data_IF_062837156840
#
_entry.id   IF_062837156840
#
_cell.length_a   1.000
_cell.length_b   1.000
_cell.length_c   1.000
_cell.angle_alpha   90.00
_cell.angle_beta   90.00
_cell.angle_gamma   90.00
#
_symmetry.space_group_name_H-M   'P 1'
#
loop_
_entity.id
_entity.type
_entity.pdbx_description
1 polymer ?
#
# COMPACT_ATOMS: atom_id res chain seq x y z
N UNK A 1 5.76 24.56 65.46
CA UNK A 1 6.83 24.51 63.93
C UNK A 1 7.30 22.92 63.62
N UNK A 2 5.43 22.37 62.60
CA UNK A 2 5.95 21.38 61.75
C UNK A 2 6.53 21.87 61.02
N UNK A 3 7.03 20.80 60.17
CA UNK A 3 7.95 20.41 59.04
C UNK A 3 7.40 20.72 57.64
N UNK A 4 7.59 21.46 56.38
CA UNK A 4 7.47 21.45 55.12
C UNK A 4 7.38 20.09 54.52
N UNK A 5 6.43 19.73 53.94
CA UNK A 5 6.47 18.35 53.00
C UNK A 5 7.01 19.01 51.90
N UNK A 6 7.80 18.37 51.31
CA UNK A 6 8.82 18.14 50.09
C UNK A 6 7.80 17.02 49.00
N UNK A 7 7.57 17.88 48.54
CA UNK A 7 7.03 17.78 46.92
C UNK A 7 8.22 16.56 46.29
N UNK A 8 7.27 15.28 45.93
CA UNK A 8 8.06 14.37 44.91
C UNK A 8 8.21 14.85 43.82
N UNK A 9 9.40 14.84 42.90
CA UNK A 9 9.32 14.94 41.74
C UNK A 9 8.92 13.78 40.68
N UNK A 10 8.52 13.04 41.00
CA UNK A 10 7.97 11.55 40.34
C UNK A 10 7.23 11.45 39.34
N UNK A 11 6.19 13.02 39.23
CA UNK A 11 5.04 13.29 38.63
C UNK A 11 5.93 14.21 36.94
N UNK A 12 7.37 13.14 36.39
CA UNK A 12 7.90 13.78 34.64
C UNK A 12 6.67 12.83 34.01
N UNK A 13 5.18 13.51 33.78
CA UNK A 13 5.18 12.68 32.30
C UNK A 13 5.86 12.44 31.22
N UNK A 14 6.39 11.60 30.92
CA UNK A 14 7.34 11.50 29.71
C UNK A 14 6.51 12.27 28.53
N UNK A 15 7.61 12.98 27.78
CA UNK A 15 6.65 13.55 26.67
C UNK A 15 6.22 12.68 25.31
N UNK A 16 4.81 12.80 24.92
CA UNK A 16 4.18 12.23 24.15
C UNK A 16 5.09 12.22 22.72
N UNK A 17 5.79 11.59 22.07
CA UNK A 17 6.80 10.99 21.41
C UNK A 17 5.65 12.06 20.45
N UNK A 18 6.36 12.87 19.81
CA UNK A 18 5.71 13.51 18.61
C UNK A 18 5.93 12.90 17.52
N UNK A 19 4.06 12.96 17.26
CA UNK A 19 2.71 12.85 16.35
C UNK A 19 3.71 12.77 14.79
N UNK A 20 4.87 12.26 14.63
CA UNK A 20 5.44 12.54 13.06
C UNK A 20 4.69 11.78 12.04
N UNK A 21 3.99 13.00 11.76
CA UNK A 21 3.74 12.22 10.22
C UNK A 21 4.40 12.32 8.94
N UNK A 22 4.65 10.63 9.27
CA UNK A 22 6.22 10.21 7.89
C UNK A 22 5.28 10.44 6.39
N UNK A 23 5.61 11.58 5.72
CA UNK A 23 5.15 11.52 4.37
C UNK A 23 5.67 10.38 3.28
N UNK A 24 4.74 9.49 3.05
CA UNK A 24 4.70 8.43 1.71
C UNK A 24 5.62 7.18 2.44
N UNK A 25 5.65 7.07 3.89
CA UNK A 25 6.50 5.70 4.20
C UNK A 25 5.65 4.71 3.72
N UNK A 26 6.31 3.69 3.46
CA UNK A 26 5.26 2.26 3.45
C UNK A 26 5.13 1.97 4.95
N UNK A 27 4.16 0.81 4.60
CA UNK A 27 4.18 -0.09 6.25
C UNK A 27 5.14 -0.80 6.77
N UNK A 28 5.26 -1.20 7.64
CA UNK A 28 6.41 -2.02 8.82
C UNK A 28 6.05 -3.44 7.69
N UNK A 29 7.24 -3.44 7.31
CA UNK A 29 7.00 -5.24 7.00
C UNK A 29 6.70 -6.43 7.87
N UNK A 30 5.52 -7.26 8.17
CA UNK A 30 5.49 -7.51 9.19
C UNK A 30 3.93 -7.07 9.48
N UNK A 31 3.47 -6.11 9.00
CA UNK A 31 2.19 -5.75 9.33
C UNK A 31 1.03 -6.79 8.68
N UNK A 32 -0.36 -7.04 9.84
CA UNK A 32 -1.24 -7.82 9.07
C UNK A 32 -2.16 -7.36 9.35
N UNK A 33 -3.00 -7.10 7.24
CA UNK A 33 -4.43 -6.95 7.20
C UNK A 33 -5.49 -7.73 7.26
N UNK A 34 -6.40 -7.42 7.81
CA UNK A 34 -7.63 -8.51 8.24
C UNK A 34 -7.10 -10.16 8.76
N UNK A 35 -6.33 -9.65 9.39
CA UNK A 35 -5.85 -10.92 10.53
C UNK A 35 -5.09 -12.08 9.31
N UNK A 36 -4.67 -11.86 7.96
CA UNK A 36 -4.72 -12.95 7.21
C UNK A 36 -3.45 -12.56 6.35
N UNK A 37 -3.44 -11.50 5.72
CA UNK A 37 -2.23 -10.86 4.70
C UNK A 37 -1.45 -10.20 5.54
N UNK A 38 -0.28 -10.96 5.90
CA UNK A 38 0.59 -10.04 6.31
C UNK A 38 1.87 -9.64 5.12
N UNK A 39 2.22 -8.45 5.23
CA UNK A 39 2.88 -7.36 4.31
C UNK A 39 4.34 -7.88 4.25
N UNK A 40 5.34 -8.00 3.33
CA UNK A 40 6.55 -8.10 2.80
C UNK A 40 7.26 -6.84 2.77
N UNK A 41 8.59 -6.56 2.08
CA UNK A 41 8.68 -5.53 1.39
C UNK A 41 7.94 -4.55 0.33
N UNK A 42 7.70 -3.36 -0.06
CA UNK A 42 6.82 -2.59 -0.75
C UNK A 42 8.09 -3.16 -2.47
N UNK A 43 7.08 -3.47 -3.12
CA UNK A 43 7.93 -4.07 -4.74
C UNK A 43 7.39 -2.93 -5.21
N UNK A 44 6.85 -1.83 -4.99
CA UNK A 44 6.99 -0.48 -5.90
C UNK A 44 5.79 0.38 -5.57
N UNK A 45 5.81 2.30 -6.12
CA UNK A 45 5.13 3.08 -6.04
C UNK A 45 4.37 3.48 -6.87
N UNK A 46 3.28 3.59 -7.13
CA UNK A 46 2.86 4.59 -8.37
C UNK A 46 1.98 5.65 -7.71
N UNK A 47 1.39 6.41 -8.86
CA UNK A 47 0.36 7.48 -8.64
C UNK A 47 -0.80 7.50 -7.19
N UNK A 48 -1.02 6.08 -7.70
CA UNK A 48 -2.35 5.63 -6.90
C UNK A 48 -1.65 5.04 -5.83
N UNK A 49 -0.96 4.65 -5.47
CA UNK A 49 -0.52 4.03 -3.92
C UNK A 49 1.13 3.66 -4.43
N UNK A 50 0.93 2.36 -2.78
CA UNK A 50 2.09 1.50 -2.95
C UNK A 50 2.29 0.33 -3.19
N UNK A 51 2.83 -0.81 -3.44
CA UNK A 51 2.33 -2.21 -3.65
C UNK A 51 3.71 -3.10 -2.52
N UNK A 52 3.29 -4.03 -2.07
CA UNK A 52 3.95 -5.00 -1.03
C UNK A 52 3.69 -6.32 -1.98
N UNK A 53 4.78 -6.89 -1.60
CA UNK A 53 5.07 -8.84 -1.63
C UNK A 53 4.14 -8.92 -0.18
N UNK A 54 3.30 -10.08 -0.12
CA UNK A 54 2.54 -10.07 0.83
C UNK A 54 2.59 -11.60 0.66
N UNK A 55 1.90 -12.10 1.58
CA UNK A 55 1.63 -13.49 2.21
C UNK A 55 0.18 -13.71 2.93
N UNK A 56 -0.55 -14.81 1.75
CA UNK A 56 -1.74 -15.17 2.39
C UNK A 56 -1.76 -16.28 3.36
N UNK A 57 -1.90 -15.67 4.86
CA UNK A 57 -1.62 -17.33 5.57
C UNK A 57 -3.29 -18.27 6.09
N UNK A 58 -3.73 -17.89 5.31
CA UNK A 58 -4.80 -19.03 5.14
C UNK A 58 -4.92 -19.94 3.87
N UNK A 59 -4.14 -19.33 3.02
CA UNK A 59 -4.09 -20.42 1.21
C UNK A 59 -2.26 -20.75 1.56
N UNK A 60 -1.76 -20.21 2.42
CA UNK A 60 0.00 -20.67 2.08
C UNK A 60 0.35 -19.84 0.88
N UNK A 61 -0.07 -19.14 0.53
CA UNK A 61 0.67 -18.21 -1.02
C UNK A 61 0.98 -17.14 -0.60
N UNK A 62 1.72 -16.77 -2.13
CA UNK A 62 2.38 -15.10 -2.07
C UNK A 62 1.53 -14.80 -2.80
N UNK A 63 0.97 -13.16 -2.30
CA UNK A 63 0.18 -12.40 -2.90
C UNK A 63 0.74 -10.93 -3.09
N UNK A 64 0.28 -10.15 -3.91
CA UNK A 64 0.70 -8.59 -3.81
C UNK A 64 -0.92 -8.16 -3.29
N UNK A 65 -0.01 -6.85 -2.46
CA UNK A 65 -1.31 -5.80 -1.62
C UNK A 65 -1.06 -4.58 -2.43
N UNK A 66 -1.86 -3.63 -2.79
CA UNK A 66 -2.03 -2.41 -3.45
C UNK A 66 -2.54 -1.75 -2.30
N UNK A 67 -1.81 -0.77 -1.78
CA UNK A 67 -2.61 -0.15 -0.67
C UNK A 67 -2.74 1.11 -1.59
N UNK A 68 -4.05 1.78 -1.47
CA UNK A 68 -4.22 3.53 -1.24
C UNK A 68 -3.66 4.66 -1.08
N UNK A 69 -2.49 5.04 -1.05
CA UNK A 69 -2.01 6.08 -0.42
C UNK A 69 -1.58 6.95 -1.96
N UNK A 70 -2.46 8.30 -1.79
CA UNK A 70 -2.86 9.34 -2.59
C UNK A 70 -1.15 10.20 -2.69
N UNK A 71 -0.72 10.63 -3.50
CA UNK A 71 -0.04 11.84 -3.77
C UNK A 71 0.04 13.00 -2.54
N UNK A 72 0.68 13.08 -1.75
CA UNK A 72 0.57 14.05 -0.57
C UNK A 72 -0.36 13.81 1.01
N UNK A 73 -0.46 12.81 0.61
CA UNK A 73 -0.74 11.91 1.93
C UNK A 73 0.72 11.69 2.36
N UNK A 74 0.05 11.37 4.46
CA UNK A 74 1.28 11.35 5.19
C UNK A 74 0.66 9.46 6.19
N UNK A 75 1.54 9.37 6.93
CA UNK A 75 1.23 8.16 7.59
C UNK A 75 1.13 8.59 8.93
N UNK A 76 0.85 8.13 9.79
CA UNK A 76 0.28 8.21 11.26
C UNK A 76 0.35 7.16 11.79
N UNK A 77 1.20 6.50 12.46
CA UNK A 77 1.31 5.40 12.60
C UNK A 77 1.58 4.47 11.77
N UNK A 78 -0.06 3.87 11.54
CA UNK A 78 -0.08 2.74 10.36
C UNK A 78 -1.59 3.42 9.54
N UNK A 79 -2.14 4.53 9.94
CA UNK A 79 -3.12 5.11 9.38
C UNK A 79 -2.66 5.93 8.39
N UNK A 80 -3.18 5.93 6.96
CA UNK A 80 -2.98 7.12 5.92
C UNK A 80 -3.87 8.41 6.38
N UNK A 81 -3.39 9.47 6.40
CA UNK A 81 -3.71 10.52 6.80
C UNK A 81 -3.68 11.67 5.60
N UNK A 82 -4.45 12.66 5.78
CA UNK A 82 -4.58 13.73 4.84
C UNK A 82 -4.90 15.09 5.08
N UNK A 83 -4.23 16.16 4.63
CA UNK A 83 -4.68 17.56 4.96
C UNK A 83 -6.16 17.90 4.91
N UNK A 84 -6.88 18.81 5.80
CA UNK A 84 -8.70 18.81 5.76
C UNK A 84 -8.94 18.95 4.73
N UNK A 85 -8.43 19.79 3.67
CA UNK A 85 -8.50 20.07 2.06
C UNK A 85 -8.97 18.56 1.58
N UNK A 86 -8.01 17.98 1.53
CA UNK A 86 -7.70 16.80 0.88
C UNK A 86 -8.64 15.57 0.86
N UNK A 87 -9.57 15.59 2.02
CA UNK A 87 -11.08 14.97 2.36
C UNK A 87 -11.75 14.51 1.40
N UNK A 88 -12.08 15.39 0.76
CA UNK A 88 -12.89 15.30 -0.71
C UNK A 88 -12.58 14.46 -1.77
N UNK A 89 -10.96 14.86 -2.25
CA UNK A 89 -9.87 13.98 -3.12
C UNK A 89 -10.32 13.11 -2.43
N UNK A 90 -9.72 12.03 -1.58
CA UNK A 90 -9.20 10.72 -0.91
C UNK A 90 -10.67 10.30 -1.02
N UNK A 91 -11.72 10.69 -0.62
CA UNK A 91 -13.28 10.02 -0.74
C UNK A 91 -13.29 9.55 -2.68
N UNK A 92 -13.06 10.38 -3.25
CA UNK A 92 -12.91 10.22 -4.70
C UNK A 92 -12.30 8.99 -5.18
N UNK A 93 -10.67 9.15 -4.62
CA UNK A 93 -9.72 7.93 -5.02
C UNK A 93 -10.08 7.23 -4.18
N UNK A 94 -10.70 6.78 -3.07
CA UNK A 94 -11.36 5.54 -2.70
C UNK A 94 -12.11 5.21 -3.43
N UNK A 95 -13.63 5.78 -3.88
CA UNK A 95 -14.51 5.15 -4.82
C UNK A 95 -13.71 4.58 -6.03
N UNK A 96 -13.14 5.48 -6.68
CA UNK A 96 -12.32 4.94 -8.12
C UNK A 96 -11.35 3.99 -8.04
N UNK A 97 -10.59 3.68 -6.47
CA UNK A 97 -9.66 2.51 -5.66
C UNK A 97 -11.13 0.80 -6.13
N UNK A 98 -11.88 1.48 -5.19
CA UNK A 98 -12.78 0.19 -5.44
C UNK A 98 -13.62 0.02 -6.90
N UNK A 99 -13.82 0.75 -7.33
CA UNK A 99 -14.60 0.42 -9.07
C UNK A 99 -13.42 -0.53 -10.14
N UNK A 100 -12.33 0.07 -9.50
CA UNK A 100 -11.12 -0.50 -10.55
C UNK A 100 -10.87 -1.74 -9.75
N UNK A 101 -11.16 -2.00 -8.84
CA UNK A 101 -10.58 -3.65 -8.31
C UNK A 101 -11.95 -4.27 -8.53
N UNK A 102 -13.38 -3.86 -8.43
CA UNK A 102 -14.74 -4.42 -8.40
C UNK A 102 -14.97 -5.02 -10.21
N UNK A 103 -14.19 -3.77 -10.90
CA UNK A 103 -14.27 -4.60 -12.81
C UNK A 103 -12.91 -5.03 -12.74
N UNK A 104 -11.99 -5.19 -12.18
CA UNK A 104 -10.82 -6.12 -12.38
C UNK A 104 -11.14 -7.55 -11.91
N UNK A 105 -11.89 -7.52 -10.63
CA UNK A 105 -12.68 -8.96 -10.43
C UNK A 105 -13.59 -9.46 -11.52
N UNK A 106 -14.25 -9.33 -12.62
CA UNK A 106 -15.31 -9.63 -12.98
C UNK A 106 -14.43 -10.27 -14.53
N UNK A 107 -13.08 -10.25 -14.45
CA UNK A 107 -12.40 -10.65 -15.15
C UNK A 107 -11.68 -12.26 -14.98
N UNK A 108 -12.00 -12.95 -15.64
CA UNK A 108 -11.17 -14.27 -15.70
C UNK A 108 -10.10 -14.63 -16.89
N UNK A 109 -8.84 -14.05 -17.14
CA UNK A 109 -8.23 -14.18 -18.56
C UNK A 109 -6.61 -14.05 -17.66
N UNK A 110 -6.15 -14.83 -18.82
CA UNK A 110 -4.30 -15.44 -18.33
C UNK A 110 -3.50 -13.60 -17.99
N UNK A 111 -3.82 -12.92 -18.90
CA UNK A 111 -3.17 -11.96 -18.93
C UNK A 111 -3.44 -10.85 -18.20
N UNK A 112 -4.80 -10.77 -17.18
CA UNK A 112 -4.95 -9.84 -16.69
C UNK A 112 -4.83 -10.24 -15.20
N UNK A 113 -4.51 -9.57 -14.10
CA UNK A 113 -4.51 -10.18 -12.81
C UNK A 113 -4.96 -10.01 -11.99
N UNK A 114 -5.67 -11.19 -11.16
CA UNK A 114 -6.71 -11.43 -10.48
C UNK A 114 -6.65 -10.29 -9.29
N UNK A 115 -8.31 -10.17 -8.87
CA UNK A 115 -8.24 -9.66 -8.00
C UNK A 115 -8.57 -10.57 -6.48
N UNK A 116 -8.01 -10.69 -5.58
CA UNK A 116 -8.40 -12.15 -4.24
C UNK A 116 -9.63 -10.70 -3.49
N UNK A 117 -9.79 -10.27 -3.21
CA UNK A 117 -10.03 -9.66 -2.33
C UNK A 117 -9.69 -7.82 -2.37
N UNK A 118 -10.87 -6.90 -1.34
CA UNK A 118 -10.97 -5.82 -0.89
C UNK A 118 -10.93 -5.36 0.34
N UNK A 119 -9.96 -4.96 1.02
CA UNK A 119 -9.64 -4.25 2.58
C UNK A 119 -10.14 -3.07 2.87
N UNK A 120 -10.64 -2.35 3.89
CA UNK A 120 -10.60 -1.73 4.62
C UNK A 120 -9.73 -1.37 5.84
N UNK A 121 -9.34 -0.49 5.86
CA UNK A 121 -7.61 -1.02 7.09
C UNK A 121 -7.02 0.79 7.26
N UNK A 122 -6.86 1.39 8.37
CA UNK A 122 -5.59 2.12 8.29
C UNK A 122 -6.44 3.17 7.49
N UNK A 123 -7.36 3.58 8.00
CA UNK A 123 -7.98 4.93 7.09
C UNK A 123 -8.32 4.88 5.61
N UNK A 124 -7.69 4.00 5.16
CA UNK A 124 -7.89 3.67 3.22
C UNK A 124 -8.04 2.10 3.17
N UNK A 125 -7.72 1.91 1.88
CA UNK A 125 -8.41 0.72 1.38
C UNK A 125 -7.42 0.25 0.47
N UNK A 126 -7.03 -1.55 0.43
CA UNK A 126 -5.93 -2.71 -0.61
C UNK A 126 -6.82 -3.34 -1.30
N UNK A 127 -6.31 -3.39 -2.41
CA UNK A 127 -6.69 -4.59 -3.42
C UNK A 127 -5.25 -5.69 -3.14
N UNK A 128 -6.19 -6.93 -3.02
CA UNK A 128 -5.41 -7.90 -2.54
C UNK A 128 -5.16 -8.58 -4.49
N UNK A 129 -4.00 -9.27 -4.41
CA UNK A 129 -4.17 -9.26 -6.04
C UNK A 129 -3.24 -10.85 -6.12
N UNK A 130 -3.31 -11.41 -7.63
CA UNK A 130 -2.59 -12.27 -7.71
C UNK A 130 -0.84 -11.35 -8.14
N UNK A 131 0.35 -12.57 -7.38
CA UNK A 131 1.56 -11.72 -7.28
C UNK A 131 2.09 -12.31 -8.55
N UNK A 132 2.42 -11.71 -9.78
CA UNK A 132 3.23 -12.07 -10.72
C UNK A 132 4.46 -11.85 -10.47
N UNK A 133 5.44 -13.05 -10.45
CA UNK A 133 6.49 -12.91 -10.52
C UNK A 133 7.27 -13.00 -11.89
N UNK A 134 7.89 -11.64 -12.12
CA UNK A 134 8.54 -11.74 -13.30
C UNK A 134 9.04 -10.14 -13.02
N UNK A 135 9.46 -8.94 -14.41
CA UNK A 135 9.86 -7.73 -14.40
C UNK A 135 8.79 -7.01 -15.17
N UNK A 136 8.73 -5.92 -14.68
CA UNK A 136 7.78 -4.52 -15.74
C UNK A 136 8.53 -4.71 -17.02
N UNK A 137 7.87 -4.50 -18.40
CA UNK A 137 7.92 -3.61 -19.65
C UNK A 137 9.25 -2.48 -19.09
N UNK A 138 8.56 -1.99 -18.28
CA UNK A 138 10.38 -0.62 -17.99
C UNK A 138 11.40 -1.03 -17.93
N UNK A 139 11.15 -2.44 -16.75
CA UNK A 139 12.44 -2.97 -16.32
C UNK A 139 13.37 -3.52 -17.31
N UNK A 140 12.41 -4.55 -18.27
CA UNK A 140 12.66 -5.17 -19.22
C UNK A 140 13.44 -4.15 -20.13
N UNK A 141 12.99 -3.41 -20.49
CA UNK A 141 13.77 -2.44 -21.83
C UNK A 141 14.65 -1.64 -21.00
N UNK A 142 14.91 -1.11 -19.94
CA UNK A 142 15.74 -0.59 -18.81
C UNK A 142 17.13 -1.16 -19.16
N UNK A 143 16.88 -2.56 -18.63
CA UNK A 143 17.84 -3.24 -18.76
C UNK A 143 19.14 -3.92 -20.22
N UNK A 144 17.54 -3.78 -21.15
CA UNK A 144 17.97 -4.19 -22.56
C UNK A 144 18.85 -2.94 -23.22
N UNK A 145 18.67 -1.68 -22.58
CA UNK A 145 19.25 -0.50 -23.08
C UNK A 145 18.93 -0.24 -24.43
N UNK A 146 17.90 -0.29 -24.67
CA UNK A 146 16.82 0.07 -26.25
C UNK A 146 15.37 -0.19 -26.06
N UNK A 147 14.43 0.05 -27.26
CA UNK A 147 13.44 -0.16 -27.48
C UNK A 147 13.20 -2.35 -28.21
N UNK A 148 12.24 -2.53 -27.72
CA UNK A 148 12.05 -3.61 -28.22
C UNK A 148 11.78 -3.54 -30.01
N UNK A 149 12.39 -4.90 -30.35
CA UNK A 149 12.09 -4.61 -32.18
C UNK A 149 10.40 -4.70 -32.24
N UNK A 150 10.01 -4.74 -33.30
CA UNK A 150 9.00 -4.56 -34.17
C UNK A 150 7.94 -6.24 -33.76
N UNK A 151 9.05 -6.95 -34.27
CA UNK A 151 7.71 -8.17 -33.56
C UNK A 151 8.10 -8.48 -32.55
N UNK A 152 8.66 -8.17 -31.23
CA UNK A 152 8.90 -8.24 -29.88
C UNK A 152 7.58 -7.55 -29.57
N UNK A 153 7.78 -5.97 -30.05
CA UNK A 153 6.81 -5.29 -29.59
C UNK A 153 5.12 -5.77 -29.74
N UNK A 154 4.87 -6.33 -30.85
CA UNK A 154 3.57 -6.56 -31.57
C UNK A 154 3.14 -8.14 -30.49
N UNK A 155 4.21 -8.96 -30.58
CA UNK A 155 3.84 -10.05 -29.46
C UNK A 155 3.50 -9.37 -28.21
N UNK A 156 4.14 -8.58 -27.37
CA UNK A 156 3.46 -8.01 -25.99
C UNK A 156 2.00 -7.53 -26.31
N UNK A 157 2.12 -6.59 -27.34
CA UNK A 157 0.31 -5.85 -27.91
C UNK A 157 -0.55 -6.86 -28.02
N UNK A 158 -0.17 -8.22 -28.35
CA UNK A 158 -1.25 -9.26 -28.93
C UNK A 158 -1.59 -9.74 -27.52
N UNK A 159 -1.18 -9.38 -26.36
CA UNK A 159 -1.20 -10.69 -24.87
C UNK A 159 -1.74 -9.68 -24.12
N UNK A 160 -2.21 -8.19 -24.21
CA UNK A 160 -2.93 -7.02 -24.37
C UNK A 160 -4.61 -7.07 -24.82
#
# INVERSE_FOLDING_TARGET
MPPVATSDPADRVAPVESDATLRGAPLPPGTTLGGRYRLGAPLGRGGFGITYAAHDARLDRPVAVKELFPEGAGRRGLDVVVGPDASAALADARARFRREATTLARFAHPNIVRVFAVLEAHGTLYIVLERIDGRTLADELRRRGGPLTEPEALEVAGQV
#
